data_IF_277600826679
#
_entry.id   IF_277600826679
#
_cell.length_a   1.000
_cell.length_b   1.000
_cell.length_c   1.000
_cell.angle_alpha   90.00
_cell.angle_beta   90.00
_cell.angle_gamma   90.00
#
_symmetry.space_group_name_H-M   'P 1'
#
loop_
_entity.id
_entity.type
_entity.pdbx_description
1 polymer ?
#
# COMPACT_ATOMS: atom_id res chain seq x y z
N UNK A 1 5.24 -7.77 2.53
CA UNK A 1 4.23 -6.92 1.31
C UNK A 1 4.21 -5.85 1.13
N UNK A 2 5.38 -5.16 0.08
CA UNK A 2 5.64 -4.59 -0.53
C UNK A 2 4.17 -3.02 -0.78
N UNK A 3 4.69 -2.27 -0.88
CA UNK A 3 3.57 -1.31 -1.64
C UNK A 3 3.46 -1.48 -3.28
N UNK A 4 3.86 -2.15 -3.90
CA UNK A 4 3.91 -3.04 -4.90
C UNK A 4 2.99 -3.90 -5.10
N UNK A 5 2.95 -4.86 -4.30
CA UNK A 5 2.38 -5.99 -3.58
C UNK A 5 0.80 -5.68 -3.17
N UNK A 6 0.40 -4.65 -2.53
CA UNK A 6 -0.73 -3.65 -2.06
C UNK A 6 -1.41 -3.09 -3.32
N UNK A 7 -0.93 -2.74 -4.50
CA UNK A 7 -1.06 -2.05 -5.35
C UNK A 7 -1.24 -2.80 -6.66
N UNK A 8 -0.09 -4.07 -6.85
CA UNK A 8 -0.40 -5.53 -7.59
C UNK A 8 -1.73 -5.91 -7.16
N UNK A 9 -2.49 -6.38 -5.91
CA UNK A 9 -3.85 -6.56 -5.24
C UNK A 9 -4.76 -5.77 -5.95
N UNK A 10 -4.46 -4.55 -6.13
CA UNK A 10 -5.34 -3.82 -6.55
C UNK A 10 -5.85 -3.43 -8.34
N UNK A 11 -4.56 -4.04 -9.16
CA UNK A 11 -4.46 -4.18 -10.46
C UNK A 11 -5.19 -5.69 -10.99
N UNK A 12 -5.36 -6.14 -10.27
CA UNK A 12 -6.56 -7.85 -10.52
C UNK A 12 -7.74 -6.91 -10.49
N UNK A 13 -7.84 -6.25 -9.67
CA UNK A 13 -9.73 -5.60 -9.43
C UNK A 13 -10.06 -4.21 -9.91
N UNK A 14 -9.04 -3.65 -10.62
CA UNK A 14 -9.14 -2.26 -11.69
C UNK A 14 -9.92 -2.99 -12.71
N UNK A 15 -9.29 -3.66 -13.31
CA UNK A 15 -9.56 -4.31 -14.64
C UNK A 15 -10.73 -5.65 -14.67
N UNK A 16 -10.94 -5.73 -13.60
CA UNK A 16 -11.56 -6.99 -13.19
C UNK A 16 -13.59 -6.10 -12.67
N UNK A 17 -12.98 -4.70 -12.37
CA UNK A 17 -13.71 -3.64 -12.68
C UNK A 17 -15.01 -3.38 -13.22
N UNK A 18 -14.53 -3.29 -14.87
CA UNK A 18 -15.50 -2.81 -15.90
C UNK A 18 -16.25 -3.99 -15.96
N UNK A 19 -15.69 -5.26 -16.30
CA UNK A 19 -16.81 -6.81 -15.83
C UNK A 19 -17.58 -6.88 -15.07
N UNK A 20 -17.34 -6.67 -13.92
CA UNK A 20 -17.91 -6.60 -12.65
C UNK A 20 -18.88 -5.69 -11.99
N UNK A 21 -19.22 -4.20 -12.76
CA UNK A 21 -20.01 -3.32 -12.35
C UNK A 21 -21.37 -3.82 -12.70
N UNK A 22 -21.78 -4.74 -13.62
CA UNK A 22 -22.57 -5.11 -14.11
C UNK A 22 -23.65 -6.25 -13.13
N UNK A 23 -22.80 -6.61 -12.71
CA UNK A 23 -23.18 -8.01 -11.36
C UNK A 23 -23.56 -7.75 -10.28
N UNK A 24 -23.34 -6.26 -9.59
CA UNK A 24 -23.44 -5.54 -8.04
C UNK A 24 -24.57 -4.76 -8.07
N UNK A 25 -25.37 -4.91 -8.52
CA UNK A 25 -27.22 -4.54 -8.11
C UNK A 25 -27.70 -5.13 -7.10
N UNK A 26 -26.80 -6.11 -6.29
CA UNK A 26 -27.76 -6.77 -4.89
C UNK A 26 -26.77 -6.26 -3.68
N UNK A 27 -25.85 -6.01 -3.89
CA UNK A 27 -24.81 -5.42 -2.49
C UNK A 27 -25.35 -4.13 -1.56
N UNK A 28 -26.19 -3.23 -0.82
CA UNK A 28 -26.27 -2.51 0.16
C UNK A 28 -25.18 -1.13 -0.09
N UNK A 29 -25.16 -0.47 -0.84
CA UNK A 29 -24.43 0.51 -0.65
C UNK A 29 -24.23 1.21 0.84
N UNK A 30 -22.67 1.02 1.28
CA UNK A 30 -22.83 1.71 2.35
C UNK A 30 -22.51 3.58 2.46
N UNK A 31 -23.43 3.80 3.25
CA UNK A 31 -23.58 5.48 3.41
C UNK A 31 -22.01 5.96 4.04
N UNK A 32 -22.45 7.59 3.50
CA UNK A 32 -20.93 8.18 4.20
C UNK A 32 -20.36 7.70 5.56
N UNK A 33 -21.90 7.88 6.18
CA UNK A 33 -21.51 7.55 7.95
C UNK A 33 -21.07 6.03 8.25
N UNK A 34 -21.12 4.85 7.64
CA UNK A 34 -21.18 4.27 7.81
C UNK A 34 -19.83 3.59 7.45
N UNK A 35 -19.08 4.68 6.49
CA UNK A 35 -18.02 4.57 6.08
C UNK A 35 -17.01 5.15 6.97
N UNK A 36 -17.44 6.38 7.30
CA UNK A 36 -16.49 6.96 8.65
C UNK A 36 -16.39 6.22 9.38
N UNK A 37 -17.22 5.29 10.15
CA UNK A 37 -17.48 4.93 11.16
C UNK A 37 -16.73 3.79 11.26
N UNK A 38 -16.27 2.85 9.80
CA UNK A 38 -15.89 1.45 9.61
C UNK A 38 -14.27 2.77 9.62
N UNK A 39 -13.90 3.36 8.96
CA UNK A 39 -12.59 3.77 8.64
C UNK A 39 -12.05 4.40 10.40
N UNK A 40 -13.00 4.61 10.69
CA UNK A 40 -13.12 5.47 12.71
C UNK A 40 -12.33 3.86 13.48
N UNK A 41 -12.91 3.02 13.42
CA UNK A 41 -12.64 1.53 13.91
C UNK A 41 -11.76 0.99 13.04
N UNK A 42 -11.27 1.20 12.44
CA UNK A 42 -9.92 0.44 11.81
C UNK A 42 -8.80 1.34 12.67
N UNK A 43 -9.01 2.73 12.31
CA UNK A 43 -7.97 3.72 13.62
C UNK A 43 -8.02 3.09 15.23
N UNK A 44 -9.28 2.88 15.34
CA UNK A 44 -9.15 1.89 16.72
C UNK A 44 -8.21 0.71 17.04
N UNK A 45 -8.67 0.24 15.54
CA UNK A 45 -8.20 -1.28 15.98
C UNK A 45 -6.63 -1.08 15.62
N UNK A 46 -5.79 -0.36 15.27
CA UNK A 46 -4.62 -0.09 15.00
C UNK A 46 -4.03 0.30 16.65
N UNK A 47 -4.49 0.79 17.16
CA UNK A 47 -4.17 1.30 18.03
C UNK A 47 -4.15 0.16 19.36
N UNK A 48 -4.55 -0.70 19.35
CA UNK A 48 -4.51 -2.46 19.99
C UNK A 48 -3.36 -2.57 20.67
N UNK A 49 -2.77 -2.75 22.17
CA UNK A 49 -1.59 -3.01 21.87
C UNK A 49 -1.40 -4.07 21.42
N UNK A 50 -1.24 -5.12 21.11
CA UNK A 50 -0.73 -6.19 20.29
C UNK A 50 -0.44 -6.09 18.80
N UNK A 51 -0.65 -4.64 18.55
CA UNK A 51 -0.45 -4.20 16.97
C UNK A 51 0.70 -3.49 17.36
N UNK A 52 0.83 -2.53 18.27
CA UNK A 52 1.40 -1.62 18.51
C UNK A 52 2.71 -2.27 18.91
N UNK A 53 2.92 -3.45 19.83
CA UNK A 53 4.19 -4.10 20.39
C UNK A 53 4.49 -4.55 18.73
N UNK A 54 3.87 -5.05 17.95
CA UNK A 54 4.33 -6.07 16.62
C UNK A 54 5.06 -4.92 15.96
N UNK A 55 4.63 -3.17 15.76
CA UNK A 55 5.09 -2.67 15.37
C UNK A 55 6.39 -1.55 16.21
N UNK A 56 6.74 -1.68 16.99
CA UNK A 56 7.90 -1.90 18.33
C UNK A 56 8.92 -2.77 18.21
N UNK A 57 8.96 -3.94 17.80
CA UNK A 57 9.42 -5.36 17.46
C UNK A 57 10.21 -5.24 16.02
N UNK A 58 9.37 -4.45 15.20
CA UNK A 58 10.06 -4.05 13.81
C UNK A 58 10.64 -2.97 13.77
N UNK A 59 10.60 -1.83 14.51
CA UNK A 59 11.27 -1.10 14.87
C UNK A 59 12.57 -1.01 15.47
N UNK A 60 12.64 -2.01 16.34
CA UNK A 60 13.92 -2.47 17.07
C UNK A 60 14.92 -3.06 16.14
N UNK A 61 14.49 -3.83 15.35
CA UNK A 61 15.15 -4.86 14.73
C UNK A 61 15.28 -5.14 12.91
N UNK A 62 14.19 -4.70 12.37
CA UNK A 62 13.88 -4.44 11.18
C UNK A 62 14.86 -3.22 10.07
N UNK A 63 14.68 -3.51 8.72
CA UNK A 63 15.58 -2.78 7.59
C UNK A 63 14.18 -1.56 7.58
N UNK A 64 14.33 -0.95 6.43
CA UNK A 64 13.22 -0.48 5.83
C UNK A 64 12.48 -0.97 5.45
N UNK A 65 13.00 -1.47 4.90
CA UNK A 65 12.00 -3.14 4.02
C UNK A 65 10.78 -3.55 5.14
N UNK A 66 11.57 -4.23 6.07
CA UNK A 66 10.57 -5.26 7.09
C UNK A 66 9.55 -4.15 7.69
N UNK A 67 10.09 -3.24 7.79
CA UNK A 67 9.48 -2.20 9.20
C UNK A 67 8.00 -1.82 8.15
N UNK A 68 8.32 -1.23 6.90
CA UNK A 68 7.46 -1.01 5.96
C UNK A 68 6.25 -2.21 5.90
N UNK A 69 6.70 -3.71 5.63
CA UNK A 69 5.85 -4.27 5.75
C UNK A 69 5.28 -4.91 6.58
N UNK A 70 5.72 -4.22 7.99
CA UNK A 70 4.94 -4.80 8.97
C UNK A 70 4.09 -4.11 9.07
N UNK A 71 3.80 -2.41 8.56
CA UNK A 71 2.83 -1.54 9.26
C UNK A 71 1.91 -1.89 7.94
N UNK A 72 2.12 -2.40 6.61
CA UNK A 72 1.27 -2.88 5.81
C UNK A 72 0.30 -3.88 6.06
N UNK A 73 1.11 -4.67 6.60
CA UNK A 73 0.48 -6.02 6.98
C UNK A 73 -0.53 -6.04 8.36
N UNK A 74 0.01 -4.99 9.46
CA UNK A 74 -0.52 -4.70 10.25
C UNK A 74 -2.30 -3.87 10.09
N UNK A 75 -2.37 -2.80 9.16
CA UNK A 75 -3.19 -2.06 8.57
C UNK A 75 -4.38 -3.21 7.66
N UNK A 76 -3.16 -4.23 6.82
CA UNK A 76 -4.00 -5.24 6.01
C UNK A 76 -5.18 -6.43 7.00
N UNK A 77 -3.96 -6.96 8.15
CA UNK A 77 -5.06 -7.63 8.77
C UNK A 77 -5.96 -7.02 9.75
N UNK A 78 -6.04 -5.68 10.30
CA UNK A 78 -7.36 -5.23 10.72
C UNK A 78 -8.45 -5.13 9.43
N UNK A 79 -8.20 -4.71 8.29
CA UNK A 79 -8.89 -4.62 7.05
C UNK A 79 -9.84 -5.88 7.10
N UNK A 80 -9.08 -7.08 6.77
CA UNK A 80 -9.53 -8.45 7.06
C UNK A 80 -10.57 -8.55 8.11
N UNK A 81 -9.82 -8.18 8.93
CA UNK A 81 -10.90 -8.94 10.86
C UNK A 81 -12.07 -7.80 10.60
N UNK A 82 -11.87 -6.46 9.67
CA UNK A 82 -13.18 -5.48 9.55
C UNK A 82 -14.15 -6.39 8.65
N UNK A 83 -13.74 -6.43 7.67
CA UNK A 83 -14.55 -7.23 6.44
C UNK A 83 -15.15 -8.37 6.97
N UNK A 84 -14.81 -9.19 7.35
CA UNK A 84 -15.29 -10.67 8.42
C UNK A 84 -15.92 -10.31 9.10
N UNK A 85 -16.49 -8.84 9.60
CA UNK A 85 -17.48 -8.63 10.54
C UNK A 85 -18.11 -7.55 9.46
N UNK A 86 -18.69 -7.29 9.02
CA UNK A 86 -19.12 -6.76 7.76
C UNK A 86 -19.94 -7.71 6.61
N UNK A 87 -21.04 -8.17 7.31
CA UNK A 87 -21.83 -9.60 6.32
C UNK A 87 -22.24 -9.62 5.41
N UNK A 88 -22.66 -7.73 5.04
CA UNK A 88 -23.11 -7.28 3.87
C UNK A 88 -22.42 -6.68 2.90
N UNK A 89 -21.05 -7.07 3.24
CA UNK A 89 -19.80 -6.88 1.56
C UNK A 89 -19.70 -8.00 1.33
N UNK A 90 -20.10 -8.74 1.24
CA UNK A 90 -19.97 -10.39 0.87
C UNK A 90 -18.87 -11.27 1.83
N UNK A 91 -18.51 -12.11 1.26
CA UNK A 91 -17.25 -12.91 2.25
C UNK A 91 -15.61 -12.93 1.52
N UNK A 92 -14.69 -12.85 1.72
CA UNK A 92 -13.50 -13.42 1.46
C UNK A 92 -12.64 -11.47 0.70
N UNK A 93 -12.08 -12.19 -0.50
CA UNK A 93 -11.33 -11.16 -0.72
C UNK A 93 -11.89 -9.63 -1.59
N UNK A 94 -13.09 -10.26 -1.93
CA UNK A 94 -14.12 -9.30 -2.43
C UNK A 94 -14.75 -8.21 -1.46
N UNK A 95 -14.90 -8.11 -0.06
CA UNK A 95 -15.04 -7.78 0.77
C UNK A 95 -13.77 -6.42 1.52
N UNK A 96 -13.12 -7.21 1.37
CA UNK A 96 -11.16 -6.20 1.70
C UNK A 96 -11.47 -5.38 0.16
N UNK A 97 -11.46 -5.47 -0.86
CA UNK A 97 -11.15 -5.19 -2.22
C UNK A 97 -12.67 -3.62 -2.09
N UNK A 98 -13.55 -4.31 -1.73
CA UNK A 98 -14.74 -3.34 -1.80
C UNK A 98 -14.56 -2.01 -0.63
N UNK A 99 -14.32 -3.11 0.37
CA UNK A 99 -13.64 -1.83 1.96
C UNK A 99 -12.69 -0.93 1.57
N UNK A 100 -11.50 -1.50 1.28
CA UNK A 100 -10.58 -0.86 0.45
C UNK A 100 -11.32 0.35 -0.36
N UNK A 101 -11.80 0.54 -1.54
CA UNK A 101 -12.64 1.16 -2.46
C UNK A 101 -13.36 2.47 -1.72
N UNK A 102 -14.51 2.43 -0.84
CA UNK A 102 -14.74 3.05 -0.07
C UNK A 102 -14.24 3.79 1.06
N UNK A 103 -13.16 2.93 1.27
CA UNK A 103 -12.10 3.93 2.48
C UNK A 103 -11.19 4.90 1.25
N UNK A 104 -10.84 4.78 0.73
CA UNK A 104 -10.37 5.66 -0.18
C UNK A 104 -10.68 6.32 -1.41
N UNK A 105 -11.92 6.05 -1.64
CA UNK A 105 -12.51 6.70 -2.66
C UNK A 105 -13.85 7.61 -2.31
N UNK A 106 -14.57 6.90 -0.95
CA UNK A 106 -15.81 7.33 -0.32
C UNK A 106 -16.90 6.53 -0.88
N UNK A 107 -18.10 7.15 -0.25
CA UNK A 107 -19.35 5.91 -0.67
C UNK A 107 -19.86 6.08 -2.38
N UNK A 108 -20.27 5.59 -2.81
CA UNK A 108 -20.67 5.71 -4.08
C UNK A 108 -22.25 6.15 -4.01
N UNK A 109 -22.84 6.42 -3.31
CA UNK A 109 -24.29 6.82 -2.76
C UNK A 109 -23.86 8.46 -1.97
N UNK A 110 -23.39 9.43 -2.68
CA UNK A 110 -23.19 10.84 -2.01
C UNK A 110 -24.94 11.79 -2.27
N UNK A 111 -25.94 12.21 -1.10
CA UNK A 111 -26.84 13.05 -1.32
C UNK A 111 -26.22 14.03 -2.22
N UNK A 112 -24.90 14.69 -2.22
CA UNK A 112 -24.73 15.70 -3.01
C UNK A 112 -23.09 15.85 -3.50
N UNK A 113 -22.76 16.71 -4.43
CA UNK A 113 -21.09 16.32 -4.69
C UNK A 113 -20.64 17.40 -3.20
N UNK A 114 -21.31 18.53 -2.47
CA UNK A 114 -20.29 19.03 -1.98
C UNK A 114 -20.37 17.92 -0.44
N UNK A 115 -21.04 16.88 -0.08
CA UNK A 115 -21.52 15.94 0.82
C UNK A 115 -20.57 14.90 0.80
N UNK A 116 -20.43 14.16 -0.90
CA UNK A 116 -18.90 13.80 -1.46
C UNK A 116 -17.63 14.18 -1.03
N UNK A 117 -17.50 15.46 -1.24
CA UNK A 117 -16.02 16.32 -1.05
C UNK A 117 -16.01 16.32 0.11
N UNK A 118 -16.53 16.40 1.66
CA UNK A 118 -16.88 16.58 2.32
C UNK A 118 -16.38 14.89 3.39
N UNK A 119 -17.36 14.50 2.81
CA UNK A 119 -16.85 12.67 2.90
C UNK A 119 -15.31 12.41 3.12
N UNK A 120 -14.87 12.57 1.56
CA UNK A 120 -13.43 12.41 0.74
C UNK A 120 -12.69 13.14 1.88
N UNK A 121 -12.56 14.40 2.19
CA UNK A 121 -11.74 15.12 3.18
C UNK A 121 -12.01 14.67 4.45
N UNK A 122 -12.88 13.96 5.45
CA UNK A 122 -12.85 13.81 6.15
C UNK A 122 -12.20 11.77 6.44
N UNK A 123 -12.26 11.44 5.26
CA UNK A 123 -11.45 10.01 4.87
C UNK A 123 -9.90 10.06 4.86
N UNK A 124 -9.55 11.44 4.06
CA UNK A 124 -7.95 11.44 4.19
C UNK A 124 -7.43 11.91 5.39
N UNK A 125 -8.34 12.71 6.58
CA UNK A 125 -7.75 13.47 7.73
C UNK A 125 -7.80 11.80 8.75
N UNK A 126 -8.51 10.99 8.16
CA UNK A 126 -8.82 9.40 9.04
C UNK A 126 -7.09 8.70 8.19
N UNK A 127 -7.04 8.74 6.98
CA UNK A 127 -5.71 7.86 6.69
C UNK A 127 -4.71 8.40 7.22
N UNK A 128 -4.56 10.22 7.31
CA UNK A 128 -3.32 10.66 7.70
C UNK A 128 -3.24 10.06 9.30
N UNK A 129 -4.27 10.01 10.26
CA UNK A 129 -4.20 9.59 11.29
C UNK A 129 -3.31 8.43 11.54
N UNK A 130 -4.29 7.58 10.84
CA UNK A 130 -3.77 5.60 10.54
C UNK A 130 -2.35 5.67 10.46
N UNK A 131 -1.87 6.61 9.30
CA UNK A 131 -0.53 6.39 8.97
C UNK A 131 0.33 6.91 10.26
N UNK A 132 0.24 8.35 10.62
CA UNK A 132 0.82 8.96 12.03
C UNK A 132 0.87 7.82 13.25
N UNK A 133 -0.06 6.73 13.18
CA UNK A 133 0.40 5.92 13.87
C UNK A 133 0.87 4.66 13.61
N UNK A 134 0.95 4.31 12.60
CA UNK A 134 1.67 3.33 12.05
C UNK A 134 3.42 3.32 11.90
N UNK A 135 3.36 5.29 11.65
CA UNK A 135 4.75 6.05 11.51
C UNK A 135 5.28 5.58 12.65
N UNK A 136 4.61 6.27 13.95
CA UNK A 136 5.29 6.52 15.26
C UNK A 136 5.72 5.31 16.03
N UNK A 137 4.78 4.06 16.03
CA UNK A 137 5.29 2.95 16.48
C UNK A 137 6.03 2.00 15.63
N UNK A 138 6.14 1.92 14.06
CA UNK A 138 6.63 1.06 13.27
C UNK A 138 8.21 1.89 12.88
N UNK A 139 7.99 3.04 13.16
CA UNK A 139 9.53 4.06 12.17
C UNK A 139 9.74 4.76 13.58
N UNK A 140 9.23 5.62 14.72
CA UNK A 140 9.56 5.96 15.61
C UNK A 140 9.40 7.67 15.39
N UNK A 141 8.70 7.95 14.01
CA UNK A 141 8.71 9.40 13.56
C UNK A 141 6.98 9.97 13.75
N UNK A 142 7.18 10.78 13.41
CA UNK A 142 5.29 11.44 13.32
C UNK A 142 5.66 12.04 11.82
N UNK A 143 4.07 12.11 11.19
CA UNK A 143 4.01 12.53 9.52
C UNK A 143 4.83 13.94 9.34
N UNK A 144 5.79 13.60 8.25
CA UNK A 144 6.31 14.57 7.38
C UNK A 144 5.23 15.87 7.04
N UNK A 145 5.58 16.45 6.48
CA UNK A 145 4.88 17.59 5.54
C UNK A 145 4.07 17.09 4.74
N UNK A 146 2.97 18.06 4.54
CA UNK A 146 2.04 17.37 4.04
C UNK A 146 2.02 17.61 2.48
N UNK A 147 1.59 17.16 1.22
CA UNK A 147 1.87 17.47 -0.09
C UNK A 147 0.26 18.00 -0.29
N UNK A 148 0.20 18.77 -1.12
CA UNK A 148 -1.23 18.74 -2.04
C UNK A 148 -0.88 17.92 -3.01
N UNK A 149 -1.92 17.91 -3.15
CA UNK A 149 -2.06 16.65 -4.55
C UNK A 149 -1.33 16.86 -6.06
N UNK A 150 -1.14 17.91 -6.54
CA UNK A 150 -0.42 18.42 -7.27
C UNK A 150 1.20 17.78 -7.01
N UNK A 151 1.67 18.36 -6.01
CA UNK A 151 2.78 17.85 -5.74
C UNK A 151 3.59 16.52 -5.44
N UNK A 152 2.12 15.68 -4.76
CA UNK A 152 2.17 14.36 -4.52
C UNK A 152 2.40 13.47 -5.88
N UNK A 153 1.77 14.24 -6.75
CA UNK A 153 1.83 13.48 -8.53
C UNK A 153 3.18 13.79 -8.92
N UNK A 154 3.62 15.08 -8.35
CA UNK A 154 5.33 14.99 -9.13
C UNK A 154 6.17 14.55 -8.36
N UNK A 155 6.09 13.82 -7.05
CA UNK A 155 6.77 12.79 -6.39
C UNK A 155 6.38 11.76 -7.28
N UNK A 156 5.32 11.34 -7.36
CA UNK A 156 5.26 10.15 -7.96
C UNK A 156 5.53 9.73 -9.48
N UNK A 157 5.67 10.93 -10.12
CA UNK A 157 6.53 11.46 -11.19
C UNK A 157 8.00 11.53 -11.24
N UNK A 158 8.42 11.88 -10.05
CA UNK A 158 10.18 11.47 -10.14
C UNK A 158 10.81 10.11 -9.49
N UNK A 159 9.57 9.57 -8.37
CA UNK A 159 9.92 7.90 -8.28
C UNK A 159 10.04 7.23 -9.54
N UNK A 160 8.84 7.48 -10.43
CA UNK A 160 9.23 6.73 -11.88
C UNK A 160 10.31 6.56 -12.58
N UNK A 161 10.73 7.96 -12.88
CA UNK A 161 11.97 8.70 -13.18
C UNK A 161 12.93 7.99 -13.02
N UNK A 162 13.09 8.12 -11.24
CA UNK A 162 14.49 7.67 -10.79
C UNK A 162 14.30 6.21 -10.94
N UNK A 163 13.12 5.29 -11.64
CA UNK A 163 13.37 3.15 -11.41
C UNK A 163 13.38 3.60 -12.79
N UNK A 164 13.68 3.83 -13.65
CA UNK A 164 13.56 4.04 -15.16
C UNK A 164 14.76 4.36 -15.84
N UNK A 165 15.55 5.20 -15.22
CA UNK A 165 16.97 5.87 -14.86
C UNK A 165 17.83 4.91 -15.41
N UNK A 166 18.49 4.86 -16.50
CA UNK A 166 19.21 3.80 -17.62
C UNK A 166 20.48 3.47 -16.24
N UNK A 167 20.45 4.21 -15.27
CA UNK A 167 22.00 4.09 -14.43
C UNK A 167 21.49 3.11 -13.14
N UNK A 168 20.07 3.29 -13.05
CA UNK A 168 19.18 2.01 -11.58
C UNK A 168 19.11 0.97 -12.39
N UNK A 169 18.32 0.72 -13.80
CA UNK A 169 18.10 -0.23 -14.04
C UNK A 169 19.78 -1.45 -14.66
N UNK A 170 20.63 -0.59 -15.10
CA UNK A 170 21.37 -1.66 -14.98
C UNK A 170 21.66 -1.91 -13.67
N UNK A 171 22.21 -1.39 -12.77
CA UNK A 171 22.03 -1.70 -11.49
C UNK A 171 21.20 -2.96 -11.14
N UNK A 172 19.93 -2.77 -11.00
CA UNK A 172 19.16 -4.19 -11.21
C UNK A 172 19.41 -5.47 -11.67
N UNK A 173 20.25 -4.94 -13.20
CA UNK A 173 20.55 -6.31 -13.84
C UNK A 173 21.68 -6.79 -13.65
N UNK A 174 22.13 -5.88 -12.85
CA UNK A 174 24.02 -6.53 -12.28
C UNK A 174 23.81 -6.91 -10.74
N UNK A 175 22.82 -6.43 -10.49
CA UNK A 175 22.29 -7.69 -9.15
C UNK A 175 21.82 -8.71 -9.16
N UNK A 176 21.24 -9.06 -10.51
CA UNK A 176 20.48 -10.34 -10.63
C UNK A 176 21.27 -11.24 -11.39
N UNK A 177 22.45 -10.82 -11.65
CA UNK A 177 23.62 -11.46 -12.88
C UNK A 177 24.70 -12.17 -11.44
N UNK A 178 24.20 -11.60 -10.35
CA UNK A 178 25.74 -12.30 -9.41
C UNK A 178 25.60 -13.61 -9.00
N UNK A 179 26.38 -14.57 -8.95
CA UNK A 179 26.53 -16.02 -8.83
C UNK A 179 25.64 -16.30 -7.24
N UNK A 180 25.82 -15.82 -6.35
CA UNK A 180 24.77 -15.53 -5.39
C UNK A 180 23.14 -15.45 -5.23
N UNK A 181 22.94 -14.49 -6.38
CA UNK A 181 21.49 -14.36 -6.74
C UNK A 181 20.91 -15.86 -7.78
N UNK A 182 21.84 -16.56 -8.30
CA UNK A 182 21.08 -17.81 -9.06
C UNK A 182 20.42 -18.82 -7.53
N UNK A 183 21.28 -18.81 -6.39
CA UNK A 183 21.13 -19.49 -5.27
C UNK A 183 19.84 -19.16 -4.64
N UNK A 184 19.26 -17.65 -4.53
CA UNK A 184 18.06 -17.31 -3.72
C UNK A 184 16.44 -17.49 -4.18
N UNK A 185 15.62 -17.74 -3.74
CA UNK A 185 13.94 -17.75 -4.19
C UNK A 185 13.89 -16.54 -4.85
N UNK A 186 12.44 -16.55 -5.39
CA UNK A 186 11.81 -15.44 -6.12
C UNK A 186 11.41 -14.95 -5.43
N UNK A 187 11.17 -14.86 -3.77
CA UNK A 187 10.87 -13.96 -3.04
C UNK A 187 11.74 -13.22 -2.39
N UNK A 188 12.62 -13.58 -1.92
CA UNK A 188 14.45 -13.21 -1.41
C UNK A 188 14.83 -12.58 -2.83
N UNK A 189 14.94 -12.69 -3.90
CA UNK A 189 15.15 -11.88 -5.14
C UNK A 189 14.06 -11.10 -5.31
N UNK A 190 13.37 -10.97 -4.57
CA UNK A 190 11.70 -9.84 -4.65
C UNK A 190 12.47 -8.91 -3.69
N UNK A 191 12.71 -9.42 -2.69
CA UNK A 191 12.84 -8.36 -1.32
C UNK A 191 14.10 -7.99 -1.45
N UNK A 192 15.67 -8.47 -2.25
CA UNK A 192 16.07 -7.90 -2.60
C UNK A 192 16.44 -6.46 -3.29
N UNK A 193 15.85 -6.79 -5.05
CA UNK A 193 14.98 -5.18 -5.60
C UNK A 193 14.23 -4.62 -5.22
N UNK A 194 13.55 -4.82 -4.39
CA UNK A 194 13.10 -4.11 -3.59
C UNK A 194 13.50 -2.87 -2.57
N UNK A 195 14.48 -3.33 -1.67
CA UNK A 195 15.34 -2.97 -0.97
C UNK A 195 16.18 -1.97 -2.03
N UNK A 196 16.65 -2.19 -2.98
CA UNK A 196 17.22 -1.39 -4.24
C UNK A 196 16.39 -0.19 -4.66
N UNK A 197 15.20 -0.58 -4.78
CA UNK A 197 14.05 0.28 -4.91
C UNK A 197 14.05 1.14 -4.04
N UNK A 198 13.94 0.56 -2.66
CA UNK A 198 13.65 1.75 -1.22
C UNK A 198 14.63 2.79 -1.19
N UNK A 199 15.72 2.44 -1.66
CA UNK A 199 16.88 3.56 -1.56
C UNK A 199 16.64 4.58 -2.98
N UNK A 200 16.29 4.30 -3.71
CA UNK A 200 16.11 4.50 -4.92
C UNK A 200 15.02 5.96 -4.99
N UNK A 201 14.09 5.18 -4.27
CA UNK A 201 12.81 6.14 -3.85
C UNK A 201 13.02 7.16 -2.83
N UNK A 202 14.09 7.33 -1.45
CA UNK A 202 14.62 7.85 -0.47
C UNK A 202 15.51 8.95 -1.54
N UNK A 203 15.89 8.51 -1.90
CA UNK A 203 16.83 9.92 -3.14
C UNK A 203 16.28 11.15 -3.73
N UNK A 204 14.99 9.97 -4.29
CA UNK A 204 13.86 10.86 -5.02
C UNK A 204 13.13 11.83 -4.02
N UNK A 205 12.72 11.40 -2.95
CA UNK A 205 11.96 12.04 -1.78
C UNK A 205 12.70 13.26 -1.56
N UNK A 206 13.74 13.60 -1.43
CA UNK A 206 14.54 14.59 -1.37
C UNK A 206 14.32 15.94 -1.69
N UNK A 207 14.06 15.95 -2.68
CA UNK A 207 13.45 17.19 -3.56
C UNK A 207 12.16 17.94 -2.98
N UNK A 208 11.49 16.93 -2.50
CA UNK A 208 10.23 17.07 -2.15
C UNK A 208 10.07 17.66 -0.47
N UNK A 209 11.12 17.84 0.00
CA UNK A 209 11.07 17.84 1.75
C UNK A 209 11.25 16.52 2.90
N UNK A 210 11.68 15.27 2.34
CA UNK A 210 11.65 14.36 2.94
C UNK A 210 12.89 13.86 3.48
N UNK A 211 13.81 13.88 4.33
CA UNK A 211 15.08 12.97 4.50
C UNK A 211 15.33 11.61 3.76
N UNK A 212 16.76 11.36 3.40
CA UNK A 212 17.60 10.27 3.14
C UNK A 212 17.43 9.20 3.97
N UNK A 213 16.52 9.46 5.16
CA UNK A 213 16.78 8.06 6.46
C UNK A 213 15.43 7.44 5.72
N UNK A 214 15.40 6.20 6.87
CA UNK A 214 14.30 5.39 7.09
C UNK A 214 12.80 5.95 7.01
N UNK A 215 12.94 6.69 8.18
CA UNK A 215 12.00 8.00 8.69
C UNK A 215 12.06 9.13 7.22
N UNK A 216 12.06 9.17 6.60
CA UNK A 216 11.87 10.30 5.52
C UNK A 216 11.15 9.40 4.45
N UNK A 217 11.73 7.90 4.31
CA UNK A 217 10.60 7.13 3.17
C UNK A 217 9.57 7.25 3.64
N UNK A 218 9.54 6.82 5.29
CA UNK A 218 8.66 6.21 5.49
C UNK A 218 7.15 7.48 5.41
N UNK A 219 7.72 8.64 5.59
CA UNK A 219 6.48 9.73 5.17
C UNK A 219 6.49 10.61 4.29
N UNK A 220 6.93 10.28 3.20
CA UNK A 220 7.00 10.13 1.44
C UNK A 220 6.15 9.08 0.98
N UNK A 221 6.01 7.75 1.54
CA UNK A 221 5.56 6.86 1.43
C UNK A 221 3.59 7.25 1.98
N UNK A 222 3.82 7.77 3.34
CA UNK A 222 2.32 7.94 3.77
C UNK A 222 1.50 9.19 3.45
N UNK A 223 2.26 10.08 2.52
CA UNK A 223 1.87 11.59 1.99
C UNK A 223 1.43 10.48 1.02
N UNK A 224 1.96 9.76 0.21
CA UNK A 224 1.31 9.08 -1.37
C UNK A 224 0.45 8.63 -1.00
N UNK A 225 0.29 7.91 0.18
CA UNK A 225 -1.42 6.97 0.51
C UNK A 225 -2.23 7.84 0.76
N UNK A 226 -2.19 8.78 1.21
CA UNK A 226 -3.53 10.04 1.10
C UNK A 226 -3.98 10.67 -0.20
N UNK A 227 -3.22 10.46 -1.04
CA UNK A 227 -3.79 10.53 -2.49
C UNK A 227 -3.73 8.85 -3.52
N UNK A 228 -4.07 7.64 -2.67
CA UNK A 228 -3.71 6.75 -3.42
C UNK A 228 -4.68 6.29 -4.42
N UNK A 229 -5.65 6.53 -4.83
CA UNK A 229 -7.09 6.81 -5.61
C UNK A 229 -6.47 7.40 -6.60
N UNK A 230 -5.99 8.46 -6.48
CA UNK A 230 -5.41 9.44 -7.94
C UNK A 230 -4.66 8.54 -9.06
N UNK A 231 -5.28 8.26 -10.09
CA UNK A 231 -5.00 7.72 -11.30
C UNK A 231 -3.73 7.83 -11.53
N UNK A 232 -3.09 9.33 -11.79
CA UNK A 232 -1.50 9.63 -11.91
C UNK A 232 -0.65 8.84 -11.35
N UNK A 233 -0.29 9.63 -9.66
CA UNK A 233 0.11 8.79 -8.72
C UNK A 233 -0.04 7.16 -8.66
N UNK A 234 -1.61 6.43 -8.67
CA UNK A 234 -1.19 4.86 -8.77
C UNK A 234 -0.55 4.47 -10.15
N UNK A 235 -0.90 4.95 -11.38
CA UNK A 235 -0.52 4.34 -12.66
C UNK A 235 0.78 4.51 -13.16
N UNK A 236 1.26 5.92 -12.16
CA UNK A 236 2.59 5.92 -12.16
C UNK A 236 3.86 4.72 -11.45
N UNK A 237 3.24 4.83 -9.82
CA UNK A 237 4.15 4.16 -9.16
C UNK A 237 4.15 2.66 -9.95
N UNK A 238 3.19 2.00 -9.67
CA UNK A 238 2.83 1.19 -10.86
C UNK A 238 3.96 0.41 -11.91
N UNK A 239 3.51 1.06 -13.03
CA UNK A 239 4.49 1.37 -14.12
C UNK A 239 6.00 1.25 -13.80
N UNK A 240 6.21 2.41 -12.99
CA UNK A 240 7.58 2.06 -12.57
C UNK A 240 7.95 0.66 -11.80
N UNK A 241 7.21 0.57 -10.83
CA UNK A 241 7.67 -0.66 -10.17
C UNK A 241 8.09 -1.76 -10.97
N UNK A 242 6.77 -2.08 -12.10
CA UNK A 242 6.58 -2.91 -12.83
C UNK A 242 7.53 -3.33 -13.74
N UNK A 243 8.38 -1.91 -14.37
CA UNK A 243 9.34 -1.75 -15.01
C UNK A 243 10.77 -2.44 -14.13
N UNK A 244 10.71 -2.16 -13.27
CA UNK A 244 11.68 -2.43 -12.16
C UNK A 244 12.15 -4.24 -11.67
N UNK A 245 10.62 -4.51 -11.47
CA UNK A 245 10.69 -6.27 -11.68
C UNK A 245 10.96 -6.92 -12.90
N UNK A 246 10.37 -6.28 -13.65
CA UNK A 246 10.60 -7.04 -15.21
C UNK A 246 12.19 -7.22 -15.29
N UNK A 247 12.90 -5.95 -15.22
CA UNK A 247 14.27 -5.95 -15.68
C UNK A 247 14.96 -6.81 -14.83
N UNK A 248 14.59 -7.03 -13.64
CA UNK A 248 14.84 -7.98 -12.78
C UNK A 248 14.52 -9.33 -13.28
N UNK A 249 13.88 -9.49 -13.90
CA UNK A 249 13.48 -11.08 -14.41
C UNK A 249 12.26 -11.85 -13.38
N UNK A 250 12.04 -10.73 -12.28
CA UNK A 250 10.56 -10.94 -11.53
C UNK A 250 9.10 -11.54 -12.16
N UNK A 251 8.61 -12.43 -12.54
CA UNK A 251 7.36 -12.25 -12.54
C UNK A 251 6.40 -12.03 -11.41
N UNK A 252 5.80 -10.69 -11.28
CA UNK A 252 4.66 -10.39 -10.69
C UNK A 252 4.06 -11.27 -10.20
N UNK A 253 3.38 -11.59 -11.32
CA UNK A 253 2.10 -12.56 -11.19
C UNK A 253 2.35 -14.04 -10.46
N UNK A 254 3.51 -14.51 -11.00
CA UNK A 254 3.88 -15.60 -9.92
C UNK A 254 3.98 -15.65 -9.04
N UNK A 255 4.82 -14.58 -8.05
CA UNK A 255 5.28 -13.95 -6.52
C UNK A 255 3.92 -13.70 -5.97
N UNK A 256 2.81 -13.09 -6.67
CA UNK A 256 1.60 -13.06 -6.24
C UNK A 256 1.08 -13.97 -5.96
N UNK A 257 1.15 -15.12 -6.87
CA UNK A 257 0.06 -16.50 -6.73
C UNK A 257 0.65 -17.23 -5.89
N UNK A 258 1.79 -17.33 -5.71
CA UNK A 258 2.68 -18.21 -4.34
C UNK A 258 2.63 -17.39 -2.78
N UNK A 259 2.69 -15.86 -2.72
CA UNK A 259 2.28 -15.61 -1.75
C UNK A 259 0.41 -16.10 -1.06
N UNK A 260 -0.01 -15.78 -1.82
CA UNK A 260 -1.49 -16.18 -2.13
C UNK A 260 -1.90 -17.27 -1.39
N UNK A 261 -0.96 -18.58 -2.21
CA UNK A 261 -0.88 -20.18 -1.75
C UNK A 261 -0.26 -19.88 -0.37
N UNK A 262 0.68 -19.42 0.14
CA UNK A 262 1.13 -19.47 1.28
C UNK A 262 0.47 -19.04 2.16
N UNK A 263 -0.30 -18.03 1.70
CA UNK A 263 -1.35 -17.27 3.35
C UNK A 263 -2.65 -18.68 3.58
N UNK A 264 -2.76 -19.09 2.77
CA UNK A 264 -3.96 -19.94 2.68
C UNK A 264 -3.81 -20.89 3.33
N UNK A 265 -2.26 -21.94 3.35
CA UNK A 265 -1.72 -22.84 3.50
C UNK A 265 -1.74 -22.23 5.23
N UNK A 266 -1.80 -21.43 5.63
CA UNK A 266 -1.39 -21.13 7.33
C UNK A 266 -3.00 -20.83 7.82
N UNK A 267 -4.09 -20.77 7.34
CA UNK A 267 -5.11 -20.44 7.46
C UNK A 267 -5.94 -21.83 7.78
N UNK A 268 -5.56 -23.14 7.16
CA UNK A 268 -5.98 -24.11 7.71
C UNK A 268 -5.93 -24.51 9.11
N UNK A 269 -7.35 -24.82 9.64
CA UNK A 269 -6.58 -25.50 11.27
C UNK A 269 -5.94 -26.92 11.05
N UNK A 270 -5.11 -26.95 11.97
CA UNK A 270 -4.54 -28.29 12.12
C UNK A 270 -5.60 -28.93 12.12
#
# INVERSE_FOLDING_TARGET
MSLALVLATRTSSLSARRALSSSLSARRAMGATEVLAASADLTRALEAPQVTQQLAAARAGGDTLVKWVTCNMMLTSQLVAMAQRLPDLGGGNEAISHLLDLLHAGPAVAESADAADATLAALREQTRARWALLLRHGFGCELGPDLELSRARELAIALVDAYQAPTFLRKVSELMRGELMGALSDLEKQQAVTRLMILRQKEAAVPFGYSSSDEGYAQAQAALQVYVTDAVIHGSIMQGTQRVYLTAGIDMNKVMQQVQRQHAQQQQPA
#
